data_IF_262890970600
#
_entry.id   IF_262890970600
#
_cell.length_a   1.000
_cell.length_b   1.000
_cell.length_c   1.000
_cell.angle_alpha   90.00
_cell.angle_beta   90.00
_cell.angle_gamma   90.00
#
_symmetry.space_group_name_H-M   'P 1'
#
loop_
_entity.id
_entity.type
_entity.pdbx_description
1 polymer ?
#
# COMPACT_ATOMS: atom_id res chain seq x y z
N UNK A 1 -11.13 -41.25 -31.50
CA UNK A 1 -10.31 -39.57 -31.46
C UNK A 1 -11.22 -38.61 -30.49
N UNK A 2 -10.82 -39.09 -29.32
CA UNK A 2 -11.69 -38.05 -28.54
C UNK A 2 -10.91 -38.35 -26.78
N UNK A 3 -9.85 -38.63 -26.61
CA UNK A 3 -8.90 -38.91 -25.42
C UNK A 3 -7.63 -37.50 -25.40
N UNK A 4 -7.32 -36.99 -26.94
CA UNK A 4 -6.21 -36.43 -26.92
C UNK A 4 -6.75 -35.06 -26.92
N UNK A 5 -7.81 -34.76 -27.04
CA UNK A 5 -8.66 -33.49 -27.40
C UNK A 5 -9.44 -33.35 -25.38
N UNK A 6 -9.96 -34.47 -25.46
CA UNK A 6 -10.30 -33.80 -23.20
C UNK A 6 -9.08 -33.68 -22.33
N UNK A 7 -7.92 -34.68 -22.69
CA UNK A 7 -6.39 -34.29 -22.43
C UNK A 7 -5.96 -32.78 -22.26
N UNK A 8 -6.07 -31.91 -23.59
CA UNK A 8 -5.53 -31.06 -23.87
C UNK A 8 -6.51 -29.61 -23.42
N UNK A 9 -7.99 -30.10 -23.02
CA UNK A 9 -9.00 -28.92 -22.46
C UNK A 9 -8.44 -29.15 -20.97
N UNK A 10 -7.86 -30.21 -19.95
CA UNK A 10 -7.68 -30.62 -19.05
C UNK A 10 -6.50 -29.30 -18.78
N UNK A 11 -5.08 -29.67 -19.77
CA UNK A 11 -4.25 -29.38 -19.66
C UNK A 11 -4.44 -27.58 -19.23
N UNK A 12 -5.37 -26.94 -20.64
CA UNK A 12 -5.39 -25.22 -21.02
C UNK A 12 -6.01 -24.99 -19.64
N UNK A 13 -6.90 -26.03 -18.83
CA UNK A 13 -7.81 -25.41 -17.51
C UNK A 13 -6.70 -24.96 -16.49
N UNK A 14 -5.81 -25.57 -16.12
CA UNK A 14 -4.90 -26.08 -15.29
C UNK A 14 -4.16 -24.48 -15.46
N UNK A 15 -3.94 -24.47 -16.60
CA UNK A 15 -2.90 -23.12 -16.92
C UNK A 15 -3.53 -21.89 -16.93
N UNK A 16 -4.99 -21.78 -16.81
CA UNK A 16 -5.62 -20.51 -16.59
C UNK A 16 -5.76 -20.30 -15.21
N UNK A 17 -5.64 -21.31 -13.93
CA UNK A 17 -5.71 -21.04 -12.52
C UNK A 17 -4.34 -20.89 -12.41
N UNK A 18 -3.37 -20.49 -12.84
CA UNK A 18 -1.93 -20.04 -11.97
C UNK A 18 -2.32 -18.49 -12.16
N UNK A 19 -2.87 -18.32 -10.92
CA UNK A 19 -2.85 -16.39 -10.46
C UNK A 19 -1.49 -16.17 -10.30
N UNK A 20 -1.62 -15.02 -11.36
CA UNK A 20 -0.40 -14.54 -11.45
C UNK A 20 -0.38 -13.43 -10.08
N UNK A 21 0.64 -14.16 -8.71
CA UNK A 21 0.85 -13.29 -7.65
C UNK A 21 1.24 -11.99 -8.21
N UNK A 22 0.07 -11.05 -7.77
CA UNK A 22 0.72 -9.61 -8.09
C UNK A 22 1.20 -9.19 -7.19
N UNK A 23 2.59 -9.70 -6.99
CA UNK A 23 4.01 -8.52 -6.12
C UNK A 23 3.92 -7.20 -6.12
N UNK A 24 2.98 -6.92 -5.27
CA UNK A 24 3.12 -5.22 -4.89
C UNK A 24 4.85 -4.59 -5.10
N UNK A 25 4.55 -3.70 -6.03
CA UNK A 25 6.07 -2.91 -6.31
C UNK A 25 6.99 -2.53 -5.16
N UNK A 26 7.98 -3.21 -4.59
CA UNK A 26 8.87 -3.17 -3.71
C UNK A 26 9.06 -1.63 -3.47
N UNK A 27 8.62 -1.28 -2.08
CA UNK A 27 8.82 0.16 -2.09
C UNK A 27 10.12 0.90 -2.18
N UNK A 28 10.21 2.12 -2.93
CA UNK A 28 11.53 2.62 -3.23
C UNK A 28 12.40 2.79 -1.95
N UNK A 29 13.46 3.42 -1.93
CA UNK A 29 14.23 4.31 -0.93
C UNK A 29 14.38 5.15 -0.78
N UNK A 30 14.23 5.81 0.31
CA UNK A 30 14.08 7.04 0.72
C UNK A 30 14.89 8.24 -0.07
N UNK A 31 14.32 9.36 -1.02
CA UNK A 31 15.90 10.49 -1.30
C UNK A 31 15.82 11.37 -0.36
N UNK A 32 15.22 11.75 0.01
CA UNK A 32 15.22 13.64 0.70
C UNK A 32 14.88 12.58 2.43
N UNK A 33 15.09 13.50 3.74
CA UNK A 33 14.70 13.40 4.96
C UNK A 33 13.61 12.27 5.18
N UNK A 34 13.76 11.39 6.03
CA UNK A 34 12.91 10.43 6.46
C UNK A 34 11.91 11.08 7.12
N UNK A 35 10.50 11.45 7.13
CA UNK A 35 9.77 12.02 8.00
C UNK A 35 8.83 11.13 8.30
N UNK A 36 8.77 9.61 7.91
CA UNK A 36 7.51 8.82 8.72
C UNK A 36 8.61 7.50 8.36
N UNK A 37 8.52 6.45 9.53
CA UNK A 37 9.00 5.24 9.81
C UNK A 37 8.03 4.44 9.82
N UNK A 38 7.41 3.31 9.76
CA UNK A 38 6.48 2.06 9.59
C UNK A 38 7.38 0.69 10.48
N UNK A 39 7.15 0.10 11.48
CA UNK A 39 7.79 -1.08 11.80
C UNK A 39 7.00 -2.41 12.23
N UNK A 40 7.10 -2.94 12.38
CA UNK A 40 6.25 -4.46 12.62
C UNK A 40 5.37 -5.24 11.56
N UNK A 41 4.48 -5.92 11.31
CA UNK A 41 4.13 -7.22 10.23
C UNK A 41 3.73 -6.58 9.50
N UNK A 42 5.03 -5.71 8.09
CA UNK A 42 4.75 -5.33 6.88
C UNK A 42 5.45 -6.40 6.07
N UNK A 43 5.06 -6.22 4.90
CA UNK A 43 5.43 -7.53 3.63
C UNK A 43 6.89 -6.66 2.92
N UNK A 44 6.66 -4.80 2.65
CA UNK A 44 7.41 -3.96 1.80
C UNK A 44 8.31 -3.24 2.68
N UNK A 45 9.10 -4.01 3.03
CA UNK A 45 10.45 -2.90 3.98
C UNK A 45 11.37 -2.15 2.99
N UNK A 46 11.49 -1.23 2.76
CA UNK A 46 12.71 -0.73 1.88
C UNK A 46 13.95 -0.50 2.81
N UNK A 47 13.92 -0.39 3.87
CA UNK A 47 15.53 0.01 5.34
C UNK A 47 14.98 -1.17 6.07
N UNK A 48 16.08 -2.14 5.77
CA UNK A 48 15.99 -3.63 6.83
C UNK A 48 14.40 -4.15 6.88
N UNK A 49 14.39 -4.21 8.19
CA UNK A 49 12.74 -4.72 8.26
C UNK A 49 12.02 -3.20 9.00
N UNK A 50 12.28 -1.96 8.17
CA UNK A 50 11.33 -0.91 7.85
C UNK A 50 11.13 -0.59 7.01
N UNK A 51 9.76 0.50 7.08
CA UNK A 51 9.03 1.30 5.65
C UNK A 51 8.96 3.17 6.18
N UNK A 52 10.42 3.49 5.68
CA UNK A 52 10.87 4.94 5.73
C UNK A 52 10.16 5.73 4.38
N UNK A 53 9.50 6.54 4.53
CA UNK A 53 8.57 7.50 3.84
C UNK A 53 9.53 9.00 4.06
N UNK A 54 10.00 9.27 2.52
CA UNK A 54 10.10 10.59 2.87
C UNK A 54 8.71 11.66 2.14
N UNK A 55 9.12 13.17 1.99
CA UNK A 55 7.75 14.04 1.62
C UNK A 55 7.40 13.88 0.49
N UNK A 56 8.37 13.20 -0.48
CA UNK A 56 8.17 12.85 -1.62
C UNK A 56 7.00 11.37 -2.08
N UNK A 57 7.50 10.61 -1.43
CA UNK A 57 7.09 9.37 -1.62
C UNK A 57 5.46 9.61 -1.05
N UNK A 58 5.31 10.00 0.25
CA UNK A 58 3.77 10.17 0.90
C UNK A 58 2.97 11.14 -0.10
N UNK A 59 3.67 12.62 -1.22
CA UNK A 59 2.92 12.83 -2.22
C UNK A 59 2.13 12.07 -3.42
N UNK A 60 3.12 11.04 -3.52
CA UNK A 60 2.77 9.81 -4.01
C UNK A 60 1.61 9.05 -3.97
N UNK A 61 1.25 8.97 -2.79
CA UNK A 61 0.30 8.16 -2.32
C UNK A 61 -1.46 9.17 -2.39
N UNK A 62 -2.24 8.01 -3.00
CA UNK A 62 -3.52 8.70 -2.70
C UNK A 62 -3.98 9.51 -1.23
N UNK A 63 -4.17 10.97 -2.35
CA UNK A 63 -4.53 12.07 -0.81
C UNK A 63 -5.69 12.12 -0.90
N UNK A 64 -6.62 13.12 -0.11
CA UNK A 64 -7.93 13.11 0.20
C UNK A 64 -7.57 14.43 1.04
N UNK A 65 -8.37 15.68 0.31
CA UNK A 65 -8.79 16.81 0.90
C UNK A 65 -10.33 17.28 1.77
N UNK A 66 -9.50 17.54 3.17
CA UNK A 66 -10.95 17.73 3.72
C UNK A 66 -10.71 19.18 3.93
N UNK A 67 -12.49 19.76 3.69
CA UNK A 67 -12.81 21.43 4.18
C UNK A 67 -13.72 21.51 5.53
N UNK A 68 -13.09 22.11 6.67
CA UNK A 68 -13.70 21.85 7.45
C UNK A 68 -13.72 23.19 8.14
N UNK A 69 -15.62 23.54 8.63
CA UNK A 69 -15.52 25.23 9.09
C UNK A 69 -15.42 24.22 10.77
N UNK A 70 -14.42 24.84 11.37
CA UNK A 70 -14.74 24.91 12.93
C UNK A 70 -15.10 25.84 13.76
N UNK A 71 -15.40 25.86 14.85
CA UNK A 71 -16.30 26.77 15.42
C UNK A 71 -15.42 27.89 16.50
N UNK A 72 -14.07 27.31 16.40
CA UNK A 72 -13.04 28.06 16.88
C UNK A 72 -11.42 28.47 16.20
N UNK A 73 -12.10 28.52 14.85
CA UNK A 73 -11.10 29.45 13.87
C UNK A 73 -11.93 30.24 12.58
N UNK A 74 -11.81 31.31 12.83
CA UNK A 74 -12.48 31.89 11.71
C UNK A 74 -12.02 31.47 10.16
N UNK A 75 -13.02 30.90 9.67
CA UNK A 75 -12.95 30.56 8.11
C UNK A 75 -12.22 29.16 7.93
N UNK A 76 -12.75 28.75 6.79
CA UNK A 76 -12.69 26.76 6.65
C UNK A 76 -11.22 26.88 6.51
N UNK A 77 -10.63 25.48 7.36
CA UNK A 77 -9.32 25.18 7.32
C UNK A 77 -10.00 23.66 6.38
N UNK A 78 -8.37 23.85 5.10
CA UNK A 78 -8.15 22.89 4.56
C UNK A 78 -7.38 22.19 5.10
N UNK A 79 -7.48 20.77 4.71
CA UNK A 79 -6.65 19.22 5.37
C UNK A 79 -6.53 19.16 4.33
N UNK A 80 -5.22 18.24 3.71
CA UNK A 80 -4.72 17.28 2.83
C UNK A 80 -3.40 16.27 3.33
N UNK A 81 -3.88 15.49 3.10
CA UNK A 81 -3.00 14.04 3.37
C UNK A 81 -3.45 13.01 2.56
N UNK A 82 -2.25 11.97 2.68
CA UNK A 82 -2.11 10.60 1.48
C UNK A 82 -3.14 9.67 3.00
N UNK A 83 -4.01 8.78 2.00
CA UNK A 83 -5.21 7.93 2.79
C UNK A 83 -4.02 7.11 3.84
N UNK A 84 -4.51 7.01 4.86
CA UNK A 84 -4.17 5.79 6.07
C UNK A 84 -3.32 4.44 5.24
N UNK A 85 -5.19 4.29 4.88
CA UNK A 85 -5.17 2.99 3.89
C UNK A 85 -4.15 2.48 2.98
N UNK A 86 -3.78 3.63 2.06
CA UNK A 86 -3.08 3.60 0.81
C UNK A 86 -1.81 3.27 1.59
N UNK A 87 -1.39 4.05 3.05
CA UNK A 87 -0.24 4.07 3.70
C UNK A 87 0.24 2.40 3.77
N UNK A 88 -1.62 1.82 4.36
CA UNK A 88 -1.08 0.40 5.01
C UNK A 88 -1.30 -0.50 4.27
N UNK A 89 -1.15 -0.47 2.56
CA UNK A 89 -1.54 -0.98 1.84
C UNK A 89 0.00 -1.00 1.00
N UNK A 90 0.74 0.14 0.85
CA UNK A 90 1.91 0.41 0.14
C UNK A 90 2.78 -0.31 1.01
N UNK A 91 3.14 -0.88 2.39
CA UNK A 91 4.10 -1.25 3.36
C UNK A 91 3.06 -2.70 3.38
N UNK A 92 2.72 -3.27 2.72
CA UNK A 92 1.76 -4.41 2.74
C UNK A 92 1.34 -5.05 4.23
N UNK A 93 0.82 -4.20 5.06
CA UNK A 93 0.38 -4.36 6.63
C UNK A 93 -0.75 -5.07 6.84
N UNK A 94 0.02 -6.52 7.49
CA UNK A 94 -0.93 -7.55 7.95
C UNK A 94 -1.16 -7.80 9.14
N UNK A 95 -1.11 -6.65 10.16
CA UNK A 95 -1.30 -6.18 11.59
C UNK A 95 -2.94 -5.69 11.64
N UNK A 96 -3.63 -6.49 12.75
CA UNK A 96 -4.76 -5.76 12.95
C UNK A 96 -5.14 -4.87 14.55
N UNK A 97 -3.91 -4.43 15.05
CA UNK A 97 -3.86 -2.86 16.19
C UNK A 97 -2.54 -1.95 15.08
N UNK A 98 -3.43 -0.39 14.98
CA UNK A 98 -2.03 0.20 14.77
C UNK A 98 -1.83 1.15 15.69
N UNK A 99 -0.91 2.00 15.77
CA UNK A 99 0.05 2.74 17.29
C UNK A 99 1.09 3.85 17.33
N UNK A 100 0.40 5.19 16.80
CA UNK A 100 0.91 6.06 16.80
C UNK A 100 2.09 5.79 18.60
N UNK A 101 3.46 6.04 18.15
CA UNK A 101 3.93 6.30 19.57
C UNK A 101 3.29 7.39 20.66
N UNK A 102 3.58 6.50 21.90
CA UNK A 102 3.33 7.51 23.09
C UNK A 102 4.05 8.59 23.24
#
# INVERSE_FOLDING_TARGET
>A
MSFRFVLAVIVGLVVATMGVAVQAAPLPSPSGKVILTIRGDISHPNVGDEAHFDRAMLDRLPSRSIVTTTPWHPGPGRFEGPLFSALLDAVGANGSEVRSWP
#
